data_IF_063423499196
#
_entry.id   IF_063423499196
#
_cell.length_a   1.000
_cell.length_b   1.000
_cell.length_c   1.000
_cell.angle_alpha   90.00
_cell.angle_beta   90.00
_cell.angle_gamma   90.00
#
_symmetry.space_group_name_H-M   'P 1'
#
loop_
_entity.id
_entity.type
_entity.pdbx_description
1 polymer ?
#
# COMPACT_ATOMS: atom_id res chain seq x y z
N UNK A 1 33.92 21.88 -60.10
CA UNK A 1 34.24 21.54 -59.43
C UNK A 1 33.38 21.83 -58.19
N UNK A 2 32.12 21.92 -58.17
CA UNK A 2 30.79 22.19 -57.63
C UNK A 2 30.76 21.15 -56.50
N UNK A 3 30.71 22.18 -55.15
CA UNK A 3 30.28 21.18 -54.04
C UNK A 3 28.47 21.26 -53.64
N UNK A 4 28.44 20.34 -53.74
CA UNK A 4 26.36 20.18 -53.21
C UNK A 4 26.27 20.84 -51.81
N UNK A 5 25.43 21.89 -51.86
CA UNK A 5 24.99 22.23 -50.04
C UNK A 5 23.70 21.23 -50.05
N UNK A 6 24.04 20.81 -48.99
CA UNK A 6 23.07 19.53 -48.09
C UNK A 6 22.48 20.63 -47.06
N UNK A 7 21.08 20.99 -47.40
CA UNK A 7 20.38 22.36 -46.86
C UNK A 7 20.25 20.72 -45.47
N UNK A 8 19.86 21.08 -44.34
CA UNK A 8 19.70 20.69 -42.82
C UNK A 8 17.96 20.86 -42.62
N UNK A 9 17.65 19.78 -42.61
CA UNK A 9 16.03 20.20 -42.37
C UNK A 9 15.45 20.89 -41.17
N UNK A 10 15.11 21.61 -40.85
CA UNK A 10 14.81 22.76 -39.53
C UNK A 10 13.53 21.59 -39.18
N UNK A 11 14.03 20.87 -38.07
CA UNK A 11 13.35 20.65 -36.51
C UNK A 11 12.47 21.57 -36.56
N UNK A 12 11.46 21.95 -36.70
CA UNK A 12 10.34 22.53 -35.98
C UNK A 12 10.31 22.70 -34.85
N UNK A 13 10.42 23.92 -33.89
CA UNK A 13 10.66 23.97 -32.62
C UNK A 13 9.15 24.26 -31.75
N UNK A 14 8.64 22.66 -31.50
CA UNK A 14 7.60 23.68 -30.70
C UNK A 14 7.58 24.49 -29.92
N UNK A 15 7.25 25.82 -29.98
CA UNK A 15 7.54 27.38 -28.90
C UNK A 15 6.39 27.69 -28.28
N UNK A 16 5.46 26.56 -28.03
CA UNK A 16 4.51 26.84 -26.84
C UNK A 16 5.38 27.36 -25.29
N UNK A 17 5.00 27.98 -25.25
CA UNK A 17 5.85 28.23 -23.76
C UNK A 17 4.50 27.58 -22.70
N UNK A 18 4.69 26.86 -21.24
CA UNK A 18 4.32 26.45 -20.39
C UNK A 18 3.03 26.69 -20.48
N UNK A 19 2.62 28.75 -20.13
CA UNK A 19 1.50 29.60 -20.14
C UNK A 19 0.08 29.44 -21.48
N UNK A 20 1.25 29.41 -22.56
CA UNK A 20 0.43 29.17 -24.17
C UNK A 20 0.03 27.38 -24.06
N UNK A 21 1.01 26.71 -23.29
CA UNK A 21 -0.08 25.08 -23.34
C UNK A 21 -1.37 25.03 -22.64
N UNK A 22 -1.50 26.06 -21.02
CA UNK A 22 -2.35 25.99 -20.32
C UNK A 22 -3.48 26.65 -20.95
N UNK A 23 -3.34 27.80 -21.75
CA UNK A 23 -4.10 28.31 -21.67
C UNK A 23 -4.74 27.43 -23.45
N UNK A 24 -4.34 26.67 -24.31
CA UNK A 24 -4.95 25.93 -25.37
C UNK A 24 -5.63 24.97 -24.98
N UNK A 25 -5.08 24.17 -23.86
CA UNK A 25 -5.53 23.32 -23.15
C UNK A 25 -6.88 23.46 -22.24
N UNK A 26 -6.77 24.36 -21.72
CA UNK A 26 -8.37 25.25 -20.82
C UNK A 26 -9.80 25.23 -21.82
N UNK A 27 -9.08 25.73 -22.76
CA UNK A 27 -9.89 26.38 -23.60
C UNK A 27 -10.45 24.92 -24.46
N UNK A 28 -9.95 24.17 -25.32
CA UNK A 28 -10.13 22.94 -25.63
C UNK A 28 -11.11 21.91 -24.83
N UNK A 29 -11.02 21.98 -23.59
CA UNK A 29 -11.83 21.18 -22.46
C UNK A 29 -12.89 21.55 -22.00
N UNK A 30 -13.15 23.57 -22.17
CA UNK A 30 -14.15 24.01 -21.86
C UNK A 30 -15.53 23.86 -22.96
N UNK A 31 -14.88 24.30 -24.47
CA UNK A 31 -15.62 23.92 -25.61
C UNK A 31 -15.98 22.31 -25.49
N UNK A 32 -15.46 21.29 -25.46
CA UNK A 32 -15.73 19.73 -25.79
C UNK A 32 -16.78 19.66 -24.35
N UNK A 33 -16.84 20.17 -23.21
CA UNK A 33 -17.72 20.10 -21.99
C UNK A 33 -19.23 20.31 -22.92
N UNK A 34 -19.17 21.95 -23.18
CA UNK A 34 -20.36 22.64 -23.67
C UNK A 34 -21.35 21.97 -25.23
N UNK A 35 -20.62 21.25 -25.64
CA UNK A 35 -21.16 20.54 -27.02
C UNK A 35 -21.47 19.18 -26.58
N UNK A 36 -21.02 18.90 -25.96
CA UNK A 36 -21.59 16.98 -25.54
C UNK A 36 -22.75 17.48 -24.33
N UNK A 37 -22.84 18.84 -23.56
CA UNK A 37 -23.63 18.45 -23.26
C UNK A 37 -25.80 19.25 -23.97
N UNK A 38 -25.44 19.64 -25.42
CA UNK A 38 -26.42 20.01 -26.16
C UNK A 38 -26.57 19.35 -27.11
N UNK A 39 -25.85 17.63 -27.03
CA UNK A 39 -26.21 16.69 -28.31
C UNK A 39 -26.80 15.58 -27.59
N UNK A 40 -26.86 14.97 -26.15
CA UNK A 40 -27.88 14.11 -25.62
C UNK A 40 -28.78 14.64 -24.44
N UNK A 41 -30.19 15.08 -24.70
CA UNK A 41 -30.89 15.50 -23.56
C UNK A 41 -31.72 14.09 -23.23
N UNK A 42 -30.77 13.43 -23.25
CA UNK A 42 -30.62 12.37 -21.59
C UNK A 42 -30.30 12.51 -20.34
N UNK A 43 -30.67 12.61 -19.21
CA UNK A 43 -30.65 12.93 -18.18
C UNK A 43 -29.43 11.15 -17.73
N UNK A 44 -28.52 11.53 -18.33
CA UNK A 44 -27.18 10.38 -17.53
C UNK A 44 -27.69 10.26 -15.63
N UNK A 45 -28.40 10.09 -15.37
CA UNK A 45 -28.47 9.77 -14.03
C UNK A 45 -26.86 9.16 -14.10
N UNK A 46 -26.01 9.41 -13.33
CA UNK A 46 -24.84 9.20 -12.78
C UNK A 46 -25.03 8.37 -11.76
N UNK A 47 -24.96 6.71 -12.35
CA UNK A 47 -25.24 5.69 -11.11
C UNK A 47 -24.33 6.08 -10.09
N UNK A 48 -25.22 6.55 -8.99
CA UNK A 48 -24.27 6.50 -7.51
C UNK A 48 -23.27 5.17 -7.07
N UNK A 49 -22.48 5.19 -7.19
CA UNK A 49 -21.61 3.85 -6.97
C UNK A 49 -22.06 4.14 -5.05
N UNK A 50 -22.65 3.93 -4.44
CA UNK A 50 -23.00 3.23 -3.21
C UNK A 50 -21.73 3.05 -3.05
N UNK A 51 -20.79 4.05 -1.89
CA UNK A 51 -18.99 3.61 -1.57
C UNK A 51 -19.91 2.79 -0.11
N UNK A 52 -19.62 1.14 -0.50
CA UNK A 52 -19.88 0.16 0.81
C UNK A 52 -18.62 0.39 1.74
N UNK A 53 -19.02 1.14 2.77
CA UNK A 53 -18.15 1.37 4.13
C UNK A 53 -18.23 -0.27 4.61
N UNK A 54 -17.36 -0.89 4.16
CA UNK A 54 -17.05 -2.10 4.83
C UNK A 54 -15.82 -2.38 5.98
N UNK A 55 -16.46 -2.32 7.09
CA UNK A 55 -15.77 -2.71 8.61
C UNK A 55 -15.12 -3.40 8.84
N UNK A 56 -13.58 -3.32 9.01
CA UNK A 56 -12.81 -4.56 9.70
C UNK A 56 -13.13 -5.10 10.77
N UNK A 57 -12.90 -6.53 11.14
CA UNK A 57 -13.10 -6.91 12.73
C UNK A 57 -12.44 -6.70 13.60
N UNK A 58 -12.91 -6.28 14.58
CA UNK A 58 -12.23 -5.86 16.33
C UNK A 58 -11.04 -6.58 16.56
N UNK A 59 -10.15 -7.42 16.17
CA UNK A 59 -10.27 -9.13 16.68
C UNK A 59 -8.99 -9.05 17.29
N UNK A 60 -8.76 -9.55 18.96
CA UNK A 60 -7.95 -9.79 19.97
C UNK A 60 -6.78 -10.50 19.30
N UNK A 61 -5.46 -10.03 19.80
CA UNK A 61 -4.38 -10.78 18.79
C UNK A 61 -3.22 -10.88 20.13
N UNK A 62 -3.61 -10.29 21.07
CA UNK A 62 -2.93 -11.21 22.24
C UNK A 62 -2.92 -10.03 23.27
N UNK A 63 -1.87 -9.94 24.22
CA UNK A 63 -1.33 -9.33 25.14
C UNK A 63 0.00 -8.19 25.63
N UNK A 64 -0.09 -6.95 25.57
CA UNK A 64 1.07 -6.51 25.80
C UNK A 64 2.44 -7.14 27.15
N UNK A 65 1.64 -7.72 27.93
CA UNK A 65 2.31 -8.28 29.36
C UNK A 65 3.36 -9.10 28.86
N UNK A 66 2.42 -10.19 27.44
CA UNK A 66 2.96 -11.04 27.26
C UNK A 66 4.52 -10.96 25.84
N UNK A 67 4.36 -9.81 25.85
CA UNK A 67 5.50 -9.68 24.71
C UNK A 67 6.48 -9.04 25.31
N UNK A 68 7.59 -10.00 24.68
CA UNK A 68 9.07 -9.54 24.63
C UNK A 68 9.83 -8.35 23.68
N UNK A 69 10.53 -7.77 23.84
CA UNK A 69 11.02 -6.75 22.49
C UNK A 69 11.52 -7.51 22.10
N UNK A 70 11.67 -7.11 20.10
CA UNK A 70 12.08 -8.03 19.50
C UNK A 70 11.82 -9.54 19.09
N UNK A 71 10.76 -10.44 19.68
CA UNK A 71 10.39 -11.06 19.63
C UNK A 71 9.03 -10.62 19.14
N UNK A 72 8.95 -11.41 17.33
CA UNK A 72 7.92 -11.41 16.73
C UNK A 72 6.92 -12.53 16.84
N UNK A 73 5.57 -12.39 17.03
CA UNK A 73 4.43 -13.48 17.54
C UNK A 73 3.79 -13.33 16.08
N UNK A 74 3.24 -14.59 15.34
CA UNK A 74 2.41 -14.49 14.44
C UNK A 74 0.98 -14.62 14.95
N UNK A 75 0.18 -13.73 13.86
CA UNK A 75 -0.98 -13.72 14.34
C UNK A 75 -2.11 -13.90 12.90
N UNK A 76 -3.32 -14.22 12.91
CA UNK A 76 -3.94 -14.37 11.67
C UNK A 76 -4.78 -12.59 12.08
N UNK A 77 -4.99 -12.29 10.85
CA UNK A 77 -5.68 -10.84 10.53
C UNK A 77 -5.95 -10.80 9.04
N UNK A 78 -7.34 -10.41 8.54
CA UNK A 78 -8.52 -10.22 9.06
C UNK A 78 -9.17 -11.40 9.88
N UNK A 79 -8.73 -11.97 9.35
CA UNK A 79 -9.60 -13.73 9.30
C UNK A 79 -8.88 -14.90 9.45
N UNK A 80 -8.81 -15.84 9.75
CA UNK A 80 -8.26 -17.14 9.43
C UNK A 80 -8.07 -17.91 7.94
N UNK A 81 -8.31 -17.16 6.72
CA UNK A 81 -8.23 -17.66 5.57
C UNK A 81 -6.82 -17.79 5.19
N UNK A 82 -7.26 -18.05 3.49
CA UNK A 82 -5.68 -18.13 3.12
C UNK A 82 -5.06 -16.82 2.94
N UNK A 83 -3.79 -16.49 3.55
CA UNK A 83 -2.68 -15.70 3.39
C UNK A 83 -2.96 -14.85 4.34
N UNK A 84 -3.95 -15.14 5.30
CA UNK A 84 -3.93 -13.83 7.16
C UNK A 84 -2.70 -13.97 7.50
N UNK A 85 -1.86 -14.78 7.65
CA UNK A 85 -1.16 -14.20 8.78
C UNK A 85 0.02 -13.37 8.72
N UNK A 86 0.39 -12.34 9.80
CA UNK A 86 1.21 -11.62 9.96
C UNK A 86 1.35 -11.81 11.24
N UNK A 87 3.03 -10.91 11.11
CA UNK A 87 3.88 -11.06 12.06
C UNK A 87 4.22 -9.53 12.83
N UNK A 88 3.12 -9.74 14.36
CA UNK A 88 3.60 -9.01 15.34
C UNK A 88 4.78 -8.76 15.98
N UNK A 89 5.02 -7.70 16.25
CA UNK A 89 6.34 -7.15 17.33
C UNK A 89 6.52 -6.02 18.14
N UNK A 90 6.93 -6.03 19.31
CA UNK A 90 7.23 -4.78 20.01
C UNK A 90 8.43 -4.95 19.93
N UNK A 91 9.27 -3.51 19.16
CA UNK A 91 10.25 -3.28 18.22
C UNK A 91 11.42 -2.63 19.35
N UNK A 92 11.14 -1.86 20.54
CA UNK A 92 11.95 -1.28 21.31
C UNK A 92 12.23 -0.27 20.62
N UNK A 93 11.65 0.51 19.58
CA UNK A 93 12.11 1.63 19.03
C UNK A 93 11.10 1.88 18.17
N UNK A 94 11.03 3.74 18.22
CA UNK A 94 9.47 4.25 17.61
C UNK A 94 9.16 4.07 16.10
N UNK A 95 8.02 3.18 15.72
CA UNK A 95 7.79 2.94 14.52
C UNK A 95 6.26 3.83 13.87
N UNK A 96 6.96 3.66 12.38
CA UNK A 96 5.53 4.53 11.94
C UNK A 96 4.21 3.44 11.68
N UNK A 97 2.87 3.87 12.27
CA UNK A 97 2.02 3.41 12.51
C UNK A 97 1.91 2.55 14.03
N UNK A 98 2.88 2.53 14.58
CA UNK A 98 3.13 1.88 15.91
C UNK A 98 2.44 2.49 17.04
N UNK A 99 2.03 1.44 17.67
CA UNK A 99 0.83 1.76 19.18
C UNK A 99 1.94 1.79 20.22
N UNK A 100 1.52 2.20 21.69
CA UNK A 100 1.76 2.08 22.67
C UNK A 100 2.53 3.26 23.39
N UNK A 101 2.79 3.41 24.37
CA UNK A 101 3.36 4.50 24.69
C UNK A 101 4.81 4.84 24.06
N UNK A 102 5.25 3.61 23.68
CA UNK A 102 6.85 3.89 22.91
C UNK A 102 6.76 3.96 20.78
N UNK A 103 5.14 3.77 20.80
CA UNK A 103 4.72 3.61 19.53
C UNK A 103 5.60 2.40 18.75
N UNK A 104 5.96 1.50 19.36
CA UNK A 104 6.85 0.60 19.26
C UNK A 104 6.31 -1.04 18.90
N UNK A 105 5.30 -1.20 19.12
CA UNK A 105 3.86 -2.26 18.69
C UNK A 105 3.82 -1.86 17.59
N UNK A 106 3.95 -3.00 16.62
CA UNK A 106 3.46 -2.90 15.18
C UNK A 106 3.22 -4.12 14.58
N UNK A 107 2.02 -4.62 13.70
CA UNK A 107 2.11 -6.33 12.99
C UNK A 107 2.06 -5.89 11.33
N UNK A 108 2.81 -6.56 10.84
CA UNK A 108 2.74 -6.81 8.98
C UNK A 108 2.24 -8.03 8.70
N UNK A 109 1.65 -7.67 7.01
CA UNK A 109 1.37 -8.96 6.62
C UNK A 109 3.15 -10.15 6.49
N UNK A 110 3.04 -11.33 6.95
CA UNK A 110 4.19 -12.45 6.25
C UNK A 110 4.47 -12.39 5.06
N UNK A 111 3.80 -12.15 4.43
CA UNK A 111 3.98 -12.86 2.59
C UNK A 111 4.78 -11.51 1.95
N UNK A 112 5.69 -11.24 1.35
CA UNK A 112 6.36 -10.59 0.52
C UNK A 112 5.20 -9.78 -0.61
N UNK A 113 5.21 -8.42 -1.16
CA UNK A 113 4.58 -8.49 -1.78
C UNK A 113 4.76 -8.31 -3.22
N UNK A 114 5.94 -9.03 -4.02
CA UNK A 114 6.75 -8.74 -4.89
C UNK A 114 5.54 -10.56 -5.66
N UNK A 115 5.97 -11.37 -4.96
CA UNK A 115 5.21 -12.67 -5.62
C UNK A 115 4.91 -13.80 -4.07
N UNK A 116 4.32 -12.97 -2.71
CA UNK A 116 4.39 -13.94 -1.85
C UNK A 116 4.42 -14.94 -1.31
N UNK A 117 6.31 -14.98 -1.35
CA UNK A 117 7.57 -15.42 -0.34
C UNK A 117 7.22 -15.37 0.88
N UNK A 118 7.36 -15.79 1.53
CA UNK A 118 7.23 -16.39 3.30
C UNK A 118 8.48 -15.39 3.90
N UNK A 119 7.28 -14.31 4.89
CA UNK A 119 8.57 -13.61 5.77
C UNK A 119 8.17 -14.37 7.06
N UNK A 120 8.01 -15.29 7.15
CA UNK A 120 7.65 -15.68 8.98
C UNK A 120 8.87 -15.63 9.33
N UNK A 121 9.45 -15.68 10.55
CA UNK A 121 10.69 -15.73 10.76
C UNK A 121 11.92 -15.05 10.13
N UNK A 122 11.27 -14.09 9.71
CA UNK A 122 12.68 -13.25 8.73
C UNK A 122 12.51 -11.94 9.57
N UNK A 123 12.53 -11.88 10.38
CA UNK A 123 12.46 -10.42 11.16
C UNK A 123 14.07 -10.36 11.60
N UNK A 124 14.53 -9.14 11.55
CA UNK A 124 15.86 -8.97 12.35
C UNK A 124 15.98 -7.57 12.51
N UNK A 125 17.09 -7.54 13.65
CA UNK A 125 17.44 -5.68 13.94
C UNK A 125 18.67 -5.63 13.47
N UNK A 126 18.34 -4.77 13.38
CA UNK A 126 19.99 -3.97 12.00
C UNK A 126 20.31 -2.51 12.97
N UNK A 127 20.88 -2.05 13.91
CA UNK A 127 21.20 -0.94 14.31
C UNK A 127 19.89 -0.42 14.66
N UNK A 128 19.44 0.69 14.58
CA UNK A 128 17.92 1.66 14.82
C UNK A 128 16.84 0.99 14.28
N UNK A 129 17.38 0.38 13.03
CA UNK A 129 16.43 -0.61 12.03
C UNK A 129 15.63 -1.86 12.25
N UNK A 130 14.74 -1.86 12.09
CA UNK A 130 14.10 -3.27 12.34
C UNK A 130 13.41 -3.52 11.03
N UNK A 131 13.93 -4.67 10.45
CA UNK A 131 13.49 -4.83 9.00
C UNK A 131 12.69 -6.61 9.04
N UNK A 132 11.83 -7.16 8.06
CA UNK A 132 11.28 -8.12 7.69
C UNK A 132 11.80 -8.83 6.50
N UNK A 133 12.64 -9.53 6.28
CA UNK A 133 13.52 -9.94 5.29
C UNK A 133 14.73 -10.95 5.27
N UNK A 134 15.76 -10.77 4.31
CA UNK A 134 15.24 -11.12 3.13
C UNK A 134 14.18 -11.93 2.40
N UNK A 135 13.28 -11.70 2.00
CA UNK A 135 12.24 -12.97 1.09
C UNK A 135 13.32 -13.78 0.41
N UNK A 136 13.20 -15.51 0.89
CA UNK A 136 13.38 -16.12 0.05
C UNK A 136 13.53 -16.42 -1.54
N UNK A 137 13.18 -15.72 -2.16
CA UNK A 137 12.29 -15.44 -3.80
C UNK A 137 13.18 -15.19 -4.17
N UNK A 138 13.23 -13.41 -3.67
CA UNK A 138 13.66 -12.34 -4.70
C UNK A 138 14.98 -10.92 -4.11
N UNK A 139 14.53 -11.80 -2.78
CA UNK A 139 15.81 -10.44 -1.80
C UNK A 139 15.03 -9.43 -1.41
N UNK A 140 13.46 -9.65 -1.47
CA UNK A 140 12.94 -8.35 -1.08
C UNK A 140 13.04 -8.13 0.77
N UNK A 141 13.48 -6.86 0.77
CA UNK A 141 13.55 -6.62 2.58
C UNK A 141 12.64 -5.20 2.72
N UNK A 142 12.20 -5.15 3.97
CA UNK A 142 11.27 -4.04 4.51
C UNK A 142 11.68 -3.44 5.73
N UNK A 143 11.46 -2.06 5.91
CA UNK A 143 11.39 -1.60 6.88
C UNK A 143 10.37 -1.24 7.82
N UNK A 144 9.95 -2.11 8.79
CA UNK A 144 8.94 -2.55 9.51
C UNK A 144 8.92 -0.97 11.06
N UNK A 145 10.06 -0.07 10.54
CA UNK A 145 10.49 0.90 11.69
C UNK A 145 9.77 2.05 10.95
N UNK A 146 9.43 1.96 9.44
CA UNK A 146 8.70 2.85 8.72
C UNK A 146 7.40 2.67 7.64
N UNK A 147 6.80 2.20 8.30
CA UNK A 147 5.14 1.24 7.52
C UNK A 147 5.34 0.36 6.85
N UNK A 148 6.69 -0.65 6.63
CA UNK A 148 7.19 -1.92 6.01
C UNK A 148 7.73 -1.18 4.20
N UNK A 149 8.33 0.30 4.44
CA UNK A 149 8.69 0.26 3.01
C UNK A 149 10.28 -0.34 2.48
N UNK A 150 9.89 -1.09 1.20
CA UNK A 150 10.87 -1.33 0.59
C UNK A 150 12.46 -0.71 0.42
N UNK A 151 13.33 -1.60 1.16
CA UNK A 151 14.87 -0.96 1.28
C UNK A 151 15.54 -1.75 0.25
N UNK A 152 15.31 -3.13 -0.21
CA UNK A 152 15.59 -4.02 -1.22
C UNK A 152 15.24 -5.00 -1.72
N UNK A 153 15.66 -5.42 -3.18
CA UNK A 153 14.95 -6.71 -3.75
C UNK A 153 13.83 -6.13 -4.54
N UNK A 154 13.33 -7.08 -5.28
CA UNK A 154 11.87 -6.89 -6.46
C UNK A 154 10.74 -6.58 -6.01
N UNK A 155 10.24 -5.99 -4.82
CA UNK A 155 8.89 -5.99 -4.28
C UNK A 155 8.53 -4.38 -4.90
N UNK A 156 7.41 -3.32 -5.29
CA UNK A 156 6.59 -2.48 -5.39
C UNK A 156 6.09 -1.70 -4.63
N UNK A 157 5.72 -2.72 -3.41
CA UNK A 157 4.68 -2.24 -3.03
C UNK A 157 5.76 -2.55 -1.33
N UNK A 158 4.77 -1.67 -0.30
CA UNK A 158 5.24 -1.60 1.26
C UNK A 158 4.58 -2.95 1.44
N UNK A 159 4.66 -3.07 2.76
CA UNK A 159 4.41 -4.76 3.29
C UNK A 159 3.59 -4.25 3.68
N UNK A 160 2.00 -5.05 3.31
CA UNK A 160 0.75 -4.33 4.13
C UNK A 160 0.80 -4.12 5.75
N UNK A 161 0.33 -3.33 6.42
CA UNK A 161 -0.02 -3.25 7.86
C UNK A 161 -0.77 -3.23 8.47
N UNK A 162 -0.82 -3.99 9.11
CA UNK A 162 -1.95 -4.79 10.59
C UNK A 162 -2.26 -3.19 11.30
N UNK A 163 -3.40 -2.53 11.35
CA UNK A 163 -3.74 -1.46 12.31
C UNK A 163 -3.98 -1.80 13.93
N UNK A 164 -3.09 -1.30 14.61
CA UNK A 164 -3.63 -2.19 16.22
C UNK A 164 -3.52 -1.27 16.57
N UNK A 165 -4.96 -1.62 17.61
CA UNK A 165 -5.07 -0.50 19.01
C UNK A 165 -5.22 -1.26 20.38
N UNK A 166 -4.65 -0.29 21.50
CA UNK A 166 -4.32 -1.08 22.64
C UNK A 166 -5.83 -0.69 23.65
N UNK A 167 -6.22 -1.70 24.25
CA UNK A 167 -7.44 -1.83 25.19
C UNK A 167 -6.79 -2.07 26.97
N UNK A 168 -6.19 -1.66 27.38
CA UNK A 168 -5.20 -2.07 28.83
C UNK A 168 -4.20 -2.49 28.42
N UNK A 169 -4.25 -4.20 28.62
CA UNK A 169 -3.40 -4.99 28.53
C UNK A 169 -3.35 -5.49 26.81
N UNK A 170 -4.76 -5.24 26.51
CA UNK A 170 -4.78 -6.60 25.52
C UNK A 170 -4.77 -5.57 24.15
N UNK A 171 -4.34 -6.57 23.38
CA UNK A 171 -3.61 -6.14 21.52
C UNK A 171 -4.87 -6.35 20.78
N UNK A 172 -5.96 -5.23 20.13
CA UNK A 172 -6.75 -5.50 18.85
C UNK A 172 -6.27 -4.98 17.51
N UNK A 173 -6.31 -6.01 16.44
CA UNK A 173 -5.80 -5.39 15.24
C UNK A 173 -7.77 -4.99 15.10
N UNK A 174 -7.28 -3.90 13.79
CA UNK A 174 -8.63 -3.20 13.84
C UNK A 174 -8.73 -2.65 12.26
N UNK A 175 -7.97 -3.02 11.68
CA UNK A 175 -7.86 -2.48 10.06
C UNK A 175 -6.50 -3.20 9.50
N UNK A 176 -6.28 -2.56 8.11
CA UNK A 176 -4.87 -3.00 7.48
C UNK A 176 -4.78 -2.22 6.73
N UNK A 177 -3.63 -1.50 6.21
CA UNK A 177 -3.18 -0.87 5.39
C UNK A 177 -2.38 -1.13 4.41
N UNK A 178 -2.91 -1.40 3.06
CA UNK A 178 -2.13 -2.29 1.90
C UNK A 178 -3.50 -3.21 1.41
N UNK A 179 -2.66 -4.21 0.50
CA UNK A 179 -3.54 -5.47 -0.15
C UNK A 179 -2.86 -6.41 0.46
N UNK A 180 -3.28 -7.41 1.16
CA UNK A 180 -2.60 -8.70 1.22
C UNK A 180 -2.33 -9.41 0.17
N UNK A 181 -1.22 -10.07 0.10
CA UNK A 181 -0.61 -10.51 -1.30
C UNK A 181 -1.61 -11.96 -1.47
N UNK A 182 -2.06 -12.02 -2.60
CA UNK A 182 -3.16 -12.76 -3.24
C UNK A 182 -4.41 -13.08 -3.18
N UNK A 183 -4.72 -11.49 -2.51
CA UNK A 183 -6.02 -11.28 -2.34
C UNK A 183 -6.76 -10.46 -3.41
N UNK A 184 -7.79 -10.15 -3.69
CA UNK A 184 -8.66 -8.79 -4.26
C UNK A 184 -9.05 -8.11 -3.56
N UNK A 185 -9.57 -8.48 -2.11
CA UNK A 185 -9.76 -7.27 -1.21
C UNK A 185 -9.51 -8.01 0.43
N UNK A 186 -9.30 -7.43 1.19
CA UNK A 186 -8.58 -7.83 2.24
C UNK A 186 -9.79 -8.48 3.01
N UNK A 187 -11.14 -8.19 3.09
CA UNK A 187 -12.05 -8.68 3.82
C UNK A 187 -12.59 -9.64 2.88
N UNK A 188 -12.58 -10.93 2.87
CA UNK A 188 -13.45 -12.06 2.64
C UNK A 188 -14.77 -12.04 2.46
N UNK A 189 -15.80 -12.67 1.84
CA UNK A 189 -16.65 -12.61 2.17
C UNK A 189 -16.99 -13.79 2.92
N UNK A 190 -17.85 -14.25 3.94
CA UNK A 190 -18.23 -14.88 4.98
C UNK A 190 -18.37 -16.02 3.88
N UNK A 191 -18.04 -16.98 3.66
CA UNK A 191 -18.27 -18.21 3.38
C UNK A 191 -19.83 -18.70 3.52
N UNK A 192 -20.65 -18.58 3.43
CA UNK A 192 -22.24 -18.80 4.01
C UNK A 192 -21.95 -20.32 3.40
N UNK A 193 -21.54 -21.61 4.21
CA UNK A 193 -21.75 -23.09 4.47
C UNK A 193 -23.10 -23.07 4.25
N UNK A 194 -23.05 -23.53 2.83
CA UNK A 194 -24.81 -24.10 2.33
C UNK A 194 -24.63 -25.72 3.06
#
# INVERSE_FOLDING_TARGET
KSREDQTAGEHGKCMLNRRQFLMYSGATAATASTVSLSLFPGTAKAAQAKARVVGYPRKLVGKLSELKDNVPLLINYPDNGKNSFATMVKTGVKCGGGVGTGRDLVAFSALCTHQGGPLVGKYKVVDEHRIMGSCPLHLSTYDVTRHGIIISGQAYESLPQVLLELDGDEIYAVGMMGLIYGRNQNLMPETTES
#
